data_IF_565761194754
#
_entry.id   IF_565761194754
#
_cell.length_a   1.000
_cell.length_b   1.000
_cell.length_c   1.000
_cell.angle_alpha   90.00
_cell.angle_beta   90.00
_cell.angle_gamma   90.00
#
_symmetry.space_group_name_H-M   'P 1'
#
loop_
_entity.id
_entity.type
_entity.pdbx_description
1 polymer ?
#
# COMPACT_ATOMS: atom_id res chain seq x y z
N UNK A 1 -2.23 12.03 26.87
CA UNK A 1 -1.76 12.31 25.45
C UNK A 1 -3.56 13.48 25.22
N UNK A 2 -3.09 13.91 24.41
CA UNK A 2 -4.30 15.25 23.86
C UNK A 2 -4.99 14.31 22.63
N UNK A 3 -6.02 14.54 22.60
CA UNK A 3 -6.76 13.60 21.27
C UNK A 3 -6.36 13.98 20.00
N UNK A 4 -5.64 15.00 19.99
CA UNK A 4 -4.92 15.47 18.51
C UNK A 4 -3.53 14.95 18.83
N UNK A 5 -2.78 14.67 19.81
CA UNK A 5 -1.77 13.55 19.63
C UNK A 5 -1.83 12.39 19.11
N UNK A 6 -3.31 11.95 20.05
CA UNK A 6 -3.79 10.42 19.20
C UNK A 6 -3.83 10.74 17.90
N UNK A 7 -4.39 11.32 17.19
CA UNK A 7 -5.12 11.46 16.03
C UNK A 7 -3.54 11.81 14.91
N UNK A 8 -2.45 12.32 15.68
CA UNK A 8 -2.01 12.45 14.45
C UNK A 8 -0.69 11.09 14.57
N UNK A 9 -0.59 10.14 15.75
CA UNK A 9 -0.11 9.32 15.79
C UNK A 9 -0.24 8.23 14.85
N UNK A 10 -1.96 7.90 14.63
CA UNK A 10 -3.04 7.16 13.81
C UNK A 10 -2.57 7.40 12.47
N UNK A 11 -2.68 8.89 11.76
CA UNK A 11 -2.39 9.11 10.68
C UNK A 11 -0.46 8.36 10.47
N UNK A 12 -0.15 8.56 11.60
CA UNK A 12 1.30 8.71 11.55
C UNK A 12 1.78 6.87 11.19
N UNK A 13 1.05 6.19 11.81
CA UNK A 13 1.12 4.62 11.70
C UNK A 13 0.42 4.01 10.02
N UNK A 14 -0.81 4.85 10.06
CA UNK A 14 -1.51 4.50 8.43
C UNK A 14 -0.47 5.08 6.92
N UNK A 15 0.44 6.42 7.51
CA UNK A 15 1.40 6.49 6.49
C UNK A 15 2.75 5.18 6.28
N UNK A 16 3.00 4.68 7.05
CA UNK A 16 3.81 3.41 7.37
C UNK A 16 3.53 2.74 6.93
N UNK A 17 2.13 2.13 7.22
CA UNK A 17 2.02 0.96 6.06
C UNK A 17 1.65 1.54 4.63
N UNK A 18 0.94 2.67 4.26
CA UNK A 18 0.89 2.45 2.75
C UNK A 18 2.31 2.81 2.62
N UNK A 19 3.67 2.96 3.41
CA UNK A 19 4.92 2.78 2.41
C UNK A 19 5.36 1.96 2.45
N UNK A 20 5.28 0.98 3.22
CA UNK A 20 5.36 -0.03 3.16
C UNK A 20 5.19 -1.25 2.42
N UNK A 21 3.49 -1.29 1.79
CA UNK A 21 3.00 -1.37 0.61
C UNK A 21 3.43 -1.32 -0.51
N UNK A 22 3.87 0.06 -0.71
CA UNK A 22 4.11 0.64 -1.91
C UNK A 22 5.33 0.38 -2.30
N UNK A 23 6.76 0.02 -1.23
CA UNK A 23 7.70 -0.82 -1.21
C UNK A 23 7.41 -2.30 -2.19
N UNK A 24 6.73 -3.27 -1.71
CA UNK A 24 6.25 -4.46 -2.22
C UNK A 24 5.81 -4.24 -3.30
N UNK A 25 4.67 -3.40 -3.77
CA UNK A 25 4.17 -3.38 -4.82
C UNK A 25 5.24 -2.97 -6.25
N UNK A 26 6.59 -1.71 -5.73
CA UNK A 26 7.12 -1.11 -6.46
C UNK A 26 8.27 -3.00 -6.99
N UNK A 27 8.58 -3.45 -5.80
CA UNK A 27 9.31 -4.70 -5.86
C UNK A 27 8.67 -5.70 -6.56
N UNK A 28 7.48 -6.23 -6.79
CA UNK A 28 7.27 -7.18 -7.90
C UNK A 28 6.92 -6.10 -8.77
N UNK A 29 6.32 -5.43 -8.99
CA UNK A 29 6.53 -4.72 -10.44
C UNK A 29 8.08 -4.81 -11.10
N UNK A 30 9.07 -4.41 -10.45
CA UNK A 30 10.65 -4.96 -10.46
C UNK A 30 10.75 -5.43 -11.30
N UNK A 31 10.46 -6.71 -10.65
CA UNK A 31 10.54 -8.45 -10.79
C UNK A 31 9.57 -8.70 -12.16
N UNK A 32 8.55 -8.40 -12.12
CA UNK A 32 7.99 -8.55 -13.46
C UNK A 32 8.46 -8.01 -14.33
N UNK A 33 8.95 -6.86 -14.46
CA UNK A 33 9.92 -5.81 -15.36
C UNK A 33 11.04 -6.77 -16.12
N UNK A 34 11.94 -7.49 -15.22
CA UNK A 34 13.30 -8.15 -15.45
C UNK A 34 12.90 -9.68 -16.08
N UNK A 35 11.97 -10.07 -15.67
CA UNK A 35 11.15 -11.34 -16.16
C UNK A 35 10.57 -10.78 -17.62
N UNK A 36 10.05 -9.78 -17.65
CA UNK A 36 9.27 -9.18 -19.35
C UNK A 36 11.10 -9.19 -20.41
N UNK A 37 11.74 -8.43 -19.69
CA UNK A 37 13.17 -8.35 -20.35
C UNK A 37 13.78 -9.38 -20.66
N UNK A 38 13.73 -10.88 -19.83
CA UNK A 38 14.38 -12.23 -20.20
C UNK A 38 13.17 -12.86 -21.45
N UNK A 39 11.93 -12.52 -21.69
CA UNK A 39 11.11 -13.18 -22.42
C UNK A 39 10.59 -14.12 -21.05
N UNK A 40 10.30 -14.46 -20.20
CA UNK A 40 9.88 -14.87 -19.43
C UNK A 40 8.68 -14.95 -18.58
N UNK A 41 7.32 -14.21 -19.60
CA UNK A 41 6.43 -13.87 -19.32
C UNK A 41 5.42 -14.81 -18.36
N UNK A 42 5.34 -16.17 -18.32
CA UNK A 42 4.76 -16.46 -16.95
C UNK A 42 5.37 -16.34 -15.50
N UNK A 43 6.62 -16.49 -15.39
CA UNK A 43 7.23 -16.07 -14.34
C UNK A 43 6.66 -14.39 -14.22
N UNK A 44 6.96 -13.14 -15.27
CA UNK A 44 6.25 -12.06 -15.23
C UNK A 44 4.73 -11.86 -14.60
N UNK A 45 4.14 -12.74 -15.00
CA UNK A 45 2.80 -12.91 -14.05
C UNK A 45 2.60 -13.38 -12.89
N UNK A 46 3.55 -14.18 -12.78
CA UNK A 46 3.19 -15.20 -11.26
C UNK A 46 4.03 -13.89 -9.87
N UNK A 47 4.99 -13.06 -10.87
CA UNK A 47 5.39 -11.86 -9.58
C UNK A 47 4.41 -10.84 -9.41
N UNK A 48 3.63 -10.61 -10.10
CA UNK A 48 2.67 -9.73 -10.09
C UNK A 48 1.56 -10.85 -9.04
N UNK A 49 0.92 -11.53 -9.15
CA UNK A 49 -0.14 -12.41 -8.36
C UNK A 49 -0.01 -11.81 -7.15
N UNK A 50 1.09 -11.59 -6.10
CA UNK A 50 1.42 -11.39 -5.18
C UNK A 50 0.57 -10.03 -4.53
N UNK A 51 0.46 -8.84 -5.65
CA UNK A 51 -0.34 -7.59 -5.65
C UNK A 51 -1.55 -7.56 -5.27
N UNK A 52 -2.43 -8.85 -4.96
CA UNK A 52 -3.80 -8.20 -4.94
C UNK A 52 -3.95 -7.87 -3.18
N UNK A 53 -3.01 -9.12 -1.84
CA UNK A 53 -3.19 -8.36 -0.96
C UNK A 53 -3.04 -6.91 -0.87
N UNK A 54 -1.75 -6.43 -1.37
CA UNK A 54 -1.31 -5.48 -0.94
C UNK A 54 -2.12 -4.07 -1.60
N UNK A 55 -3.24 -4.48 -3.07
CA UNK A 55 -3.92 -3.44 -3.45
C UNK A 55 -5.17 -3.10 -2.88
N UNK A 56 -5.80 -3.73 -2.15
CA UNK A 56 -6.56 -4.13 -1.39
C UNK A 56 -5.95 -3.60 -0.07
N UNK A 57 -5.35 -3.87 0.48
CA UNK A 57 -4.99 -3.44 1.93
C UNK A 57 -4.87 -1.59 1.45
N UNK A 58 -3.81 -0.61 0.59
CA UNK A 58 -4.37 0.16 0.40
C UNK A 58 -5.16 1.15 -0.23
N UNK A 59 -6.31 0.30 -0.32
CA UNK A 59 -7.98 0.58 -0.62
C UNK A 59 -8.65 1.11 0.46
N UNK A 60 -8.19 0.05 1.31
CA UNK A 60 -8.86 -0.15 2.88
C UNK A 60 -8.11 1.12 3.54
N UNK A 61 -6.94 1.52 3.60
CA UNK A 61 -6.28 2.49 4.23
C UNK A 61 -6.64 3.80 3.46
N UNK A 62 -6.66 4.00 2.03
CA UNK A 62 -7.45 5.18 2.25
C UNK A 62 -9.02 5.17 2.45
N UNK A 63 -10.12 4.46 2.26
CA UNK A 63 -11.03 4.10 3.03
C UNK A 63 -11.19 4.94 4.64
N UNK A 64 -9.96 4.31 5.24
CA UNK A 64 -9.87 4.42 7.00
C UNK A 64 -9.57 5.70 6.72
N UNK A 65 -8.19 6.43 5.82
CA UNK A 65 -8.20 7.83 5.94
C UNK A 65 -9.36 9.03 5.63
N UNK A 66 -10.15 8.31 4.81
CA UNK A 66 -11.12 9.41 3.85
C UNK A 66 -12.32 9.50 4.96
N UNK A 67 -13.00 8.44 5.87
CA UNK A 67 -13.79 8.19 6.47
C UNK A 67 -13.58 8.96 8.21
N UNK A 68 -12.20 9.14 8.73
CA UNK A 68 -11.73 9.92 9.51
C UNK A 68 -11.95 11.15 9.44
N UNK A 69 -10.93 11.38 8.43
CA UNK A 69 -11.36 13.00 7.60
C UNK A 69 -12.83 13.54 7.85
N UNK A 70 -13.90 12.52 7.47
CA UNK A 70 -15.33 12.75 7.44
C UNK A 70 -15.85 13.06 8.57
N UNK A 71 -15.59 12.39 10.37
CA UNK A 71 -16.22 12.06 10.82
C UNK A 71 -15.54 13.16 12.10
N UNK A 72 -14.40 13.52 11.89
CA UNK A 72 -13.87 14.38 12.76
C UNK A 72 -12.51 15.44 11.20
N UNK A 73 -12.78 16.16 10.94
CA UNK A 73 -12.12 17.09 10.06
C UNK A 73 -11.19 17.98 11.15
N UNK A 74 -9.85 17.34 10.56
CA UNK A 74 -8.51 18.24 11.70
C UNK A 74 -8.65 19.75 10.64
#
# INVERSE_FOLDING_TARGET
MTDEAMKLAAFAQMIKALQRDAAEILEAVNAAATHIDEGHRNSAVGALCVLDFHLERVNALKTAVLTLHRVEPL
#
